data_IF_584364824456
#
_entry.id   IF_584364824456
#
_cell.length_a   1.000
_cell.length_b   1.000
_cell.length_c   1.000
_cell.angle_alpha   90.00
_cell.angle_beta   90.00
_cell.angle_gamma   90.00
#
_symmetry.space_group_name_H-M   'P 1'
#
loop_
_entity.id
_entity.type
_entity.pdbx_description
1 polymer ?
#
# COMPACT_ATOMS: atom_id res chain seq x y z
N UNK A 1 -12.93 -18.15 0.56
CA UNK A 1 -13.31 -17.36 1.32
C UNK A 1 -12.72 -17.21 2.07
N UNK A 2 -11.47 -15.79 2.83
CA UNK A 2 -10.71 -15.93 3.69
C UNK A 2 -10.76 -14.84 4.47
N UNK A 3 -10.59 -14.71 5.72
CA UNK A 3 -10.75 -13.85 6.97
C UNK A 3 -10.18 -12.81 6.55
N UNK A 4 -10.51 -11.37 7.30
CA UNK A 4 -9.38 -10.36 7.20
C UNK A 4 -8.92 -10.43 9.01
N UNK A 5 -7.86 -10.05 9.10
CA UNK A 5 -7.37 -9.72 10.26
C UNK A 5 -7.83 -8.45 11.23
N UNK A 6 -7.72 -8.68 12.28
CA UNK A 6 -8.28 -7.84 13.24
C UNK A 6 -7.65 -6.18 12.78
N UNK A 7 -6.15 -6.02 12.51
CA UNK A 7 -5.87 -5.34 11.72
C UNK A 7 -6.26 -4.56 10.51
N UNK A 8 -6.30 -5.30 9.63
CA UNK A 8 -7.38 -5.29 8.49
C UNK A 8 -8.35 -4.68 8.44
N UNK A 9 -9.12 -5.14 9.46
CA UNK A 9 -10.69 -4.62 9.72
C UNK A 9 -10.35 -3.14 10.00
N UNK A 10 -9.65 -2.83 10.94
CA UNK A 10 -9.32 -1.26 11.63
C UNK A 10 -8.78 -0.39 10.65
N UNK A 11 -7.76 -1.02 9.52
CA UNK A 11 -7.29 -0.46 8.33
C UNK A 11 -8.45 0.25 7.29
N UNK A 12 -9.29 -0.14 7.24
CA UNK A 12 -11.03 -0.44 6.37
C UNK A 12 -11.79 0.59 7.18
N UNK A 13 -11.65 0.55 8.89
CA UNK A 13 -12.39 1.49 9.21
C UNK A 13 -11.97 2.75 9.55
N UNK A 14 -10.86 2.91 9.39
CA UNK A 14 -10.17 4.47 9.34
C UNK A 14 -10.20 4.91 8.27
N UNK A 15 -10.17 4.24 7.29
CA UNK A 15 -10.45 5.11 5.92
C UNK A 15 -11.31 5.62 6.26
N UNK A 16 -10.97 7.13 4.85
CA UNK A 16 -12.28 8.06 5.28
C UNK A 16 -12.18 9.12 3.88
N UNK A 17 -12.74 9.52 3.17
CA UNK A 17 -12.96 10.21 1.95
C UNK A 17 -11.73 11.66 2.15
N UNK A 18 -11.03 11.66 3.25
CA UNK A 18 -9.85 12.51 3.34
C UNK A 18 -8.67 11.31 3.80
N UNK A 19 -8.91 10.39 4.66
CA UNK A 19 -7.85 9.97 4.44
C UNK A 19 -8.07 8.42 3.73
N UNK A 20 -6.61 7.65 3.46
CA UNK A 20 -6.72 6.73 2.50
C UNK A 20 -5.93 5.89 2.79
N UNK A 21 -6.19 4.79 2.76
CA UNK A 21 -5.29 3.17 3.09
C UNK A 21 -4.75 2.78 1.95
N UNK A 22 -4.59 3.68 1.09
CA UNK A 22 -3.43 2.63 -0.06
C UNK A 22 -2.27 3.33 -0.09
N UNK A 23 -1.06 3.03 -0.70
CA UNK A 23 0.17 3.03 -0.74
C UNK A 23 0.33 2.75 -2.68
N UNK A 24 1.23 3.56 -2.91
CA UNK A 24 1.41 3.44 -4.16
C UNK A 24 3.39 3.79 -4.46
N UNK A 25 3.31 2.44 -5.24
CA UNK A 25 5.00 2.58 -5.46
C UNK A 25 5.00 3.18 -6.95
N UNK A 26 6.28 2.74 -7.47
CA UNK A 26 6.93 4.07 -8.61
C UNK A 26 7.94 3.71 -9.24
N UNK A 27 7.85 2.55 -10.34
CA UNK A 27 9.03 2.60 -10.77
C UNK A 27 9.11 3.12 -11.94
N UNK A 28 10.11 4.09 -12.43
CA UNK A 28 10.58 4.72 -13.66
C UNK A 28 12.32 3.63 -14.36
N UNK A 29 11.64 3.06 -15.94
CA UNK A 29 11.88 2.64 -16.45
C UNK A 29 12.81 2.80 -17.85
N UNK A 30 13.79 2.84 -18.08
CA UNK A 30 14.47 3.47 -18.94
C UNK A 30 14.18 2.78 -19.99
N UNK A 31 13.98 2.77 -20.76
CA UNK A 31 13.71 1.94 -22.25
C UNK A 31 14.46 1.35 -23.38
N UNK A 32 15.61 2.63 -23.54
CA UNK A 32 16.73 2.90 -24.68
C UNK A 32 17.24 1.80 -25.12
N UNK A 33 17.29 0.98 -24.01
CA UNK A 33 17.86 -0.87 -24.58
C UNK A 33 16.96 -1.32 -24.67
N UNK A 34 15.59 -1.42 -24.44
CA UNK A 34 14.39 -2.70 -24.87
C UNK A 34 14.19 -3.12 -25.83
N UNK A 35 14.65 -4.11 -26.42
CA UNK A 35 14.68 -4.76 -27.95
C UNK A 35 12.71 -4.92 -28.02
N UNK A 36 11.86 -3.22 -28.89
CA UNK A 36 10.94 -3.09 -29.22
C UNK A 36 10.14 -2.28 -28.73
N UNK A 37 9.18 -2.50 -28.47
CA UNK A 37 8.19 -1.05 -28.18
C UNK A 37 7.57 -1.47 -26.85
N UNK A 38 7.73 -0.21 -25.54
CA UNK A 38 7.69 -0.59 -24.17
C UNK A 38 6.22 0.28 -24.36
N UNK A 39 5.31 -0.43 -24.71
CA UNK A 39 3.77 0.12 -24.86
C UNK A 39 3.04 0.15 -24.06
N UNK A 40 1.63 0.78 -23.69
CA UNK A 40 0.84 -0.02 -22.88
C UNK A 40 -0.07 -1.10 -23.35
N UNK A 41 -0.43 -1.47 -24.84
CA UNK A 41 -0.54 -2.69 -24.96
C UNK A 41 0.16 -3.80 -24.25
N UNK A 42 1.30 -3.55 -24.46
CA UNK A 42 2.72 -4.95 -24.11
C UNK A 42 2.79 -5.30 -22.47
N UNK A 43 2.29 -4.01 -22.05
CA UNK A 43 2.18 -4.23 -20.52
C UNK A 43 0.67 -4.66 -19.69
N UNK A 44 -0.29 -4.52 -20.57
CA UNK A 44 -1.57 -5.63 -20.25
C UNK A 44 -1.32 -6.59 -20.51
N UNK A 45 -0.53 -7.19 -21.98
CA UNK A 45 -0.55 -8.76 -22.16
C UNK A 45 0.19 -8.99 -21.37
N UNK A 46 1.69 -8.44 -20.78
CA UNK A 46 2.32 -8.79 -19.49
C UNK A 46 1.47 -9.01 -18.79
N UNK A 47 1.19 -8.24 -17.85
CA UNK A 47 0.34 -8.13 -16.55
C UNK A 47 -1.17 -9.59 -17.05
N UNK A 48 -1.65 -9.49 -17.92
CA UNK A 48 -2.35 -10.41 -17.59
C UNK A 48 -1.81 -11.75 -17.49
N UNK A 49 -0.50 -12.14 -18.30
CA UNK A 49 0.07 -13.32 -18.24
C UNK A 49 0.21 -14.09 -16.86
N UNK A 50 0.55 -12.80 -15.80
CA UNK A 50 1.18 -12.73 -14.62
C UNK A 50 -0.21 -12.97 -13.59
N UNK A 51 -1.33 -12.48 -13.71
CA UNK A 51 -2.29 -12.44 -12.95
C UNK A 51 -2.38 -13.68 -11.78
N UNK A 52 -2.64 -15.01 -12.87
CA UNK A 52 -2.87 -16.19 -12.03
C UNK A 52 -1.89 -16.58 -10.79
N UNK A 53 -0.43 -16.28 -11.30
CA UNK A 53 0.46 -16.50 -9.91
C UNK A 53 0.26 -15.09 -8.84
N UNK A 54 -0.48 -13.82 -9.18
CA UNK A 54 -0.15 -12.64 -8.34
C UNK A 54 -1.85 -13.48 -7.47
N UNK A 55 -1.79 -13.87 -6.71
CA UNK A 55 -3.00 -14.38 -6.11
C UNK A 55 -3.72 -13.23 -5.03
N UNK A 56 -2.63 -12.30 -4.65
CA UNK A 56 -3.28 -11.13 -3.86
C UNK A 56 -4.55 -10.13 -4.92
N UNK A 57 -4.49 -10.31 -5.90
CA UNK A 57 -4.70 -8.93 -7.40
C UNK A 57 -6.15 -9.56 -7.71
N UNK A 58 -6.89 -11.48 -7.42
CA UNK A 58 -7.97 -11.60 -6.95
C UNK A 58 -8.80 -11.34 -5.77
N UNK A 59 -8.50 -11.00 -4.99
CA UNK A 59 -9.06 -10.45 -3.36
C UNK A 59 -9.71 -9.39 -3.60
N UNK A 60 -11.55 -9.81 -3.66
CA UNK A 60 -12.24 -8.17 -3.40
C UNK A 60 -12.96 -8.89 -2.27
N UNK A 61 -13.10 -7.59 -1.45
CA UNK A 61 -13.86 -7.46 -0.49
C UNK A 61 -15.49 -7.62 -0.35
N UNK A 62 -16.04 -9.26 0.16
CA UNK A 62 -17.28 -9.40 -0.06
C UNK A 62 -17.89 -8.74 1.47
N UNK A 63 -19.27 -7.87 1.76
CA UNK A 63 -19.77 -7.55 2.68
C UNK A 63 -20.79 -8.68 3.24
N UNK A 64 -21.01 -9.17 4.72
CA UNK A 64 -21.70 -9.77 5.05
C UNK A 64 -23.17 -9.35 4.82
N UNK A 65 -24.16 -10.28 4.96
CA UNK A 65 -25.58 -9.32 4.78
C UNK A 65 -25.73 -8.88 6.05
N UNK A 66 -26.87 -7.82 5.81
CA UNK A 66 -27.24 -6.45 7.23
C UNK A 66 -25.93 -6.36 8.13
N UNK A 67 -24.76 -6.34 7.80
CA UNK A 67 -23.29 -6.50 8.33
C UNK A 67 -23.11 -7.07 10.02
N UNK A 68 -23.92 -8.63 9.98
CA UNK A 68 -23.73 -9.52 10.78
C UNK A 68 -22.59 -9.97 10.99
N UNK A 69 -21.30 -9.36 9.99
CA UNK A 69 -20.20 -9.95 10.64
C UNK A 69 -19.16 -8.85 9.54
N UNK A 70 -17.97 -8.87 10.17
CA UNK A 70 -16.86 -8.02 9.59
C UNK A 70 -16.93 -8.27 7.87
N UNK A 71 -16.42 -8.05 6.93
CA UNK A 71 -15.89 -7.92 5.88
C UNK A 71 -15.12 -9.16 5.46
N UNK A 72 -15.00 -10.29 4.48
CA UNK A 72 -14.28 -11.22 3.63
C UNK A 72 -13.62 -11.19 2.94
N UNK A 73 -12.20 -11.72 2.74
CA UNK A 73 -11.58 -12.20 1.31
C UNK A 73 -12.66 -12.75 0.68
N UNK A 74 -12.67 -12.42 -0.93
CA UNK A 74 -13.02 -13.39 -1.44
C UNK A 74 -12.30 -13.41 -2.61
N UNK A 75 -11.40 -14.98 -3.27
CA UNK A 75 -10.44 -15.06 -3.65
C UNK A 75 -10.34 -15.13 -4.99
N UNK A 76 -11.33 -15.37 -5.48
CA UNK A 76 -11.51 -15.39 -6.92
C UNK A 76 -12.40 -14.59 -7.53
N UNK A 77 -12.51 -13.26 -7.21
CA UNK A 77 -13.08 -11.93 -8.06
C UNK A 77 -12.46 -11.71 -9.81
N UNK A 78 -13.58 -11.96 -10.73
CA UNK A 78 -13.56 -11.30 -12.01
C UNK A 78 -12.94 -10.08 -12.19
N UNK A 79 -11.62 -9.93 -12.62
CA UNK A 79 -10.97 -8.76 -12.87
C UNK A 79 -11.54 -8.07 -14.16
N UNK A 80 -11.88 -7.17 -13.85
CA UNK A 80 -12.30 -5.78 -15.20
C UNK A 80 -10.43 -4.99 -15.14
N UNK A 81 -9.68 -5.64 -16.32
CA UNK A 81 -8.35 -5.21 -16.50
C UNK A 81 -8.50 -3.69 -17.03
N UNK A 82 -9.44 -3.01 -17.90
CA UNK A 82 -9.61 -1.76 -18.15
C UNK A 82 -9.72 -0.85 -17.31
N UNK A 83 -10.42 -1.23 -15.71
CA UNK A 83 -10.37 -0.78 -14.66
C UNK A 83 -9.38 -0.84 -13.90
N UNK A 84 -8.66 -2.08 -14.16
CA UNK A 84 -7.22 -2.02 -13.08
C UNK A 84 -6.16 -1.72 -13.49
N UNK A 85 -5.94 -1.85 -14.84
CA UNK A 85 -4.99 -1.34 -15.65
C UNK A 85 -5.49 0.11 -16.74
N UNK A 86 -4.83 1.30 -15.96
CA UNK A 86 -5.07 2.55 -16.65
C UNK A 86 -3.65 3.01 -17.69
N UNK A 87 -4.30 3.71 -18.73
CA UNK A 87 -2.75 4.81 -19.38
C UNK A 87 -3.00 6.02 -18.59
N UNK A 88 -2.05 6.61 -18.34
CA UNK A 88 -1.97 7.99 -18.10
C UNK A 88 -0.82 8.87 -18.70
N UNK A 89 -0.93 9.64 -19.24
CA UNK A 89 0.56 11.21 -19.42
C UNK A 89 0.50 12.09 -18.60
N UNK A 90 1.88 11.62 -18.59
CA UNK A 90 2.91 12.96 -18.11
C UNK A 90 2.83 13.97 -18.89
N UNK A 91 2.92 15.64 -18.80
CA UNK A 91 2.55 16.22 -19.27
C UNK A 91 4.07 16.93 -19.60
N UNK A 92 4.05 17.48 -20.71
CA UNK A 92 5.39 18.17 -21.30
C UNK A 92 5.49 19.18 -20.27
N UNK A 93 7.12 19.22 -19.76
CA UNK A 93 8.26 18.70 -20.52
C UNK A 93 8.58 17.32 -20.23
N UNK A 94 7.74 16.44 -19.30
CA UNK A 94 8.18 15.09 -18.79
C UNK A 94 8.96 14.84 -18.13
N UNK A 95 9.06 15.86 -17.18
CA UNK A 95 9.93 15.55 -16.26
C UNK A 95 9.85 15.01 -15.05
N UNK A 96 10.51 15.05 -13.48
CA UNK A 96 10.07 14.76 -12.32
C UNK A 96 8.74 15.58 -11.47
N UNK A 97 8.72 16.44 -12.16
CA UNK A 97 7.81 17.64 -11.55
C UNK A 97 6.43 16.75 -12.02
N UNK A 98 6.37 16.94 -13.12
CA UNK A 98 5.31 16.56 -14.06
C UNK A 98 4.82 15.38 -13.90
N UNK A 99 5.25 14.16 -13.41
CA UNK A 99 5.29 12.59 -12.70
C UNK A 99 4.83 12.99 -11.27
N UNK A 100 5.46 13.52 -10.82
CA UNK A 100 5.28 13.40 -9.60
C UNK A 100 3.71 14.48 -9.02
N UNK A 101 3.24 15.15 -10.03
CA UNK A 101 1.48 15.63 -10.13
C UNK A 101 1.09 14.59 -10.76
N UNK A 102 1.20 13.98 -11.67
CA UNK A 102 0.64 12.73 -11.93
C UNK A 102 0.35 11.79 -10.53
N UNK A 103 1.28 11.60 -10.06
CA UNK A 103 1.23 10.73 -8.92
C UNK A 103 0.68 11.31 -7.83
N UNK A 104 0.66 12.25 -7.56
CA UNK A 104 -0.25 13.19 -6.53
C UNK A 104 -2.12 13.25 -7.00
N UNK A 105 -2.00 13.50 -8.57
CA UNK A 105 -3.60 12.68 -8.83
C UNK A 105 -3.83 11.32 -8.05
N UNK A 106 -3.16 10.33 -8.80
CA UNK A 106 -3.36 9.37 -8.33
C UNK A 106 -3.44 8.99 -6.86
N UNK A 107 -2.90 9.52 -6.47
CA UNK A 107 -2.94 9.19 -4.73
C UNK A 107 -4.26 10.09 -3.82
N UNK A 108 -5.04 10.58 -4.91
CA UNK A 108 -5.95 11.94 -4.38
C UNK A 108 -7.26 10.86 -4.72
N UNK A 109 -7.06 10.34 -5.03
CA UNK A 109 -8.61 9.23 -5.33
C UNK A 109 -8.63 7.74 -4.60
N UNK A 110 -9.47 7.70 -4.03
CA UNK A 110 -9.56 6.27 -3.00
C UNK A 110 -9.72 4.97 -4.25
N UNK A 111 -9.45 4.06 -3.58
CA UNK A 111 -9.44 3.07 -4.61
C UNK A 111 -11.19 2.37 -4.30
N UNK A 112 -11.78 1.81 -5.32
CA UNK A 112 -13.14 0.81 -5.19
C UNK A 112 -13.38 -0.19 -4.52
N UNK A 113 -13.94 0.01 -3.22
CA UNK A 113 -14.34 -0.76 -2.36
C UNK A 113 -14.90 -1.99 -3.29
N UNK A 114 -15.54 -2.45 -3.75
CA UNK A 114 -16.80 -2.98 -4.59
C UNK A 114 -15.34 -4.34 -5.54
N UNK A 115 -14.64 -3.30 -6.01
CA UNK A 115 -13.75 -4.17 -6.55
C UNK A 115 -12.38 -4.60 -6.03
N UNK A 116 -11.49 -5.74 -6.48
CA UNK A 116 -10.19 -5.64 -5.86
C UNK A 116 -9.12 -4.60 -5.80
N UNK A 117 -8.64 -4.52 -4.64
CA UNK A 117 -7.98 -2.82 -4.03
C UNK A 117 -6.73 -2.95 -4.47
N UNK A 118 -7.02 -2.47 -5.79
CA UNK A 118 -5.51 -1.94 -6.32
C UNK A 118 -6.17 -1.66 -8.22
N UNK A 119 -4.60 -1.01 -8.38
CA UNK A 119 -4.49 -0.27 -9.72
C UNK A 119 -3.42 0.08 -10.03
N UNK A 120 -2.99 -0.07 -11.34
CA UNK A 120 -1.63 0.11 -12.03
C UNK A 120 -1.85 1.23 -13.25
N UNK A 121 -0.91 1.97 -13.30
CA UNK A 121 -0.87 3.22 -13.98
C UNK A 121 0.17 3.31 -14.85
N UNK A 122 0.14 2.95 -16.25
CA UNK A 122 1.44 3.01 -17.16
C UNK A 122 1.27 4.17 -17.88
N UNK A 123 2.13 5.36 -17.58
CA UNK A 123 2.51 6.65 -17.65
C UNK A 123 4.03 6.69 -18.86
N UNK A 124 3.16 7.23 -19.81
CA UNK A 124 3.71 7.72 -20.83
C UNK A 124 4.39 9.46 -20.59
N UNK A 125 5.35 9.96 -21.74
CA UNK A 125 5.24 10.94 -21.78
C UNK A 125 6.69 11.30 -21.47
N UNK A 126 7.19 10.56 -20.56
CA UNK A 126 8.70 11.09 -19.57
C UNK A 126 9.92 11.62 -20.60
N UNK A 127 10.75 12.11 -20.23
CA UNK A 127 11.94 12.81 -21.31
C UNK A 127 12.89 11.61 -20.95
N UNK A 128 13.65 11.40 -22.04
CA UNK A 128 15.02 10.69 -22.24
C UNK A 128 14.58 8.79 -21.83
N UNK A 129 13.49 8.81 -22.91
CA UNK A 129 13.02 7.09 -23.32
C UNK A 129 12.41 6.47 -22.05
N UNK A 130 11.91 7.32 -21.52
CA UNK A 130 11.37 6.52 -20.14
C UNK A 130 10.21 6.16 -19.74
N UNK A 131 9.21 5.64 -19.30
CA UNK A 131 8.32 5.20 -18.88
C UNK A 131 8.41 5.07 -17.38
N UNK A 132 6.59 5.27 -16.48
CA UNK A 132 6.95 5.17 -15.67
C UNK A 132 5.62 4.04 -14.87
N UNK A 133 5.69 3.00 -14.34
CA UNK A 133 4.69 2.20 -13.92
C UNK A 133 4.33 2.75 -12.28
N UNK A 134 3.55 3.05 -11.97
CA UNK A 134 2.50 3.52 -10.77
C UNK A 134 1.93 2.32 -10.06
N UNK A 135 2.00 1.43 -9.32
CA UNK A 135 1.55 0.11 -8.61
C UNK A 135 0.37 1.32 -7.02
N UNK A 136 -0.76 1.36 -7.52
CA UNK A 136 -1.72 1.67 -6.23
C UNK A 136 -2.58 0.62 -5.54
N UNK A 137 -2.04 0.06 -4.04
CA UNK A 137 -2.73 -0.98 -3.74
C UNK A 137 -2.83 -0.62 -2.53
N UNK A 138 -4.14 -1.03 -2.17
CA UNK A 138 -4.82 -0.71 -0.38
C UNK A 138 -4.08 -1.55 0.71
N UNK A 139 -3.42 -1.02 1.71
CA UNK A 139 -2.66 -1.51 2.42
C UNK A 139 -3.12 -3.06 2.96
N UNK A 140 -4.49 -3.12 3.01
CA UNK A 140 -5.12 -4.44 3.31
C UNK A 140 -4.91 -5.62 2.98
N UNK A 141 -4.81 -4.93 1.14
CA UNK A 141 -4.34 -6.03 0.61
C UNK A 141 -2.35 -6.35 0.26
N UNK A 142 -2.04 -6.15 0.70
CA UNK A 142 -0.74 -6.00 0.90
C UNK A 142 0.19 -5.41 1.67
N UNK A 143 1.01 -5.15 2.88
CA UNK A 143 2.19 -4.18 3.52
C UNK A 143 2.96 -3.86 2.61
N UNK A 144 4.00 -2.65 3.03
CA UNK A 144 4.88 -2.07 2.21
C UNK A 144 5.69 -3.09 1.70
N UNK A 145 6.69 -3.98 2.32
CA UNK A 145 7.17 -5.15 1.48
C UNK A 145 6.40 -5.77 0.81
N UNK A 146 5.31 -6.53 0.94
CA UNK A 146 4.91 -7.34 0.30
C UNK A 146 4.02 -7.02 -1.32
N UNK A 147 3.65 -5.39 -1.16
CA UNK A 147 3.30 -4.52 -1.88
C UNK A 147 4.10 -4.39 -2.98
N UNK A 148 5.64 -4.03 -2.32
CA UNK A 148 6.70 -3.54 -2.79
C UNK A 148 7.42 -5.52 -3.90
N UNK A 149 7.46 -6.51 -3.29
CA UNK A 149 7.23 -7.70 -3.80
C UNK A 149 6.34 -7.83 -4.92
N UNK A 150 5.10 -7.62 -4.60
CA UNK A 150 4.23 -8.07 -5.69
C UNK A 150 4.30 -6.91 -6.84
N UNK A 151 4.61 -5.73 -7.11
CA UNK A 151 5.42 -5.06 -7.69
C UNK A 151 6.20 -5.37 -8.56
N UNK A 152 7.12 -5.37 -7.79
CA UNK A 152 8.96 -6.59 -8.37
C UNK A 152 8.46 -7.59 -9.96
N UNK A 153 7.36 -8.64 -9.01
CA UNK A 153 6.89 -9.41 -9.89
C UNK A 153 6.33 -9.50 -10.86
N UNK A 154 5.08 -8.51 -10.46
CA UNK A 154 4.32 -8.14 -12.31
C UNK A 154 5.05 -7.31 -13.22
N UNK A 155 6.91 -6.59 -12.51
CA UNK A 155 7.02 -6.05 -13.46
C UNK A 155 9.07 -6.97 -14.51
N UNK A 156 9.16 -8.23 -13.60
CA UNK A 156 9.87 -9.08 -13.96
C UNK A 156 9.39 -9.48 -15.73
N UNK A 157 10.62 -9.10 -15.83
CA UNK A 157 10.07 -9.03 -17.86
C UNK A 157 10.86 -10.86 -18.68
N UNK A 158 10.07 -11.60 -17.93
CA UNK A 158 10.55 -13.03 -18.38
C UNK A 158 9.89 -13.89 -18.94
N UNK A 159 10.39 -14.74 -20.02
CA UNK A 159 9.00 -15.82 -20.89
C UNK A 159 8.78 -16.94 -19.99
N UNK A 160 8.43 -16.40 -19.06
CA UNK A 160 7.80 -17.65 -18.26
C UNK A 160 6.72 -17.67 -18.33
N UNK A 161 5.47 -18.42 -19.48
CA UNK A 161 4.32 -18.34 -19.01
C UNK A 161 4.48 -19.71 -18.40
N UNK A 162 4.30 -19.62 -17.09
CA UNK A 162 3.52 -20.14 -15.89
C UNK A 162 2.21 -20.48 -16.22
N UNK A 163 1.64 -21.75 -17.69
CA UNK A 163 0.39 -22.03 -17.88
C UNK A 163 -0.61 -22.77 -16.86
N UNK A 164 -0.78 -21.91 -15.18
CA UNK A 164 -1.84 -22.39 -14.70
C UNK A 164 -3.48 -21.12 -15.17
N UNK A 165 -3.70 -22.11 -16.07
CA UNK A 165 -5.46 -21.29 -16.57
C UNK A 165 -6.45 -21.84 -15.24
N UNK A 166 -6.79 -20.14 -15.22
CA UNK A 166 -7.45 -19.60 -14.03
C UNK A 166 -9.41 -20.81 -14.58
N UNK A 167 -9.39 -21.07 -13.15
CA UNK A 167 -10.62 -21.99 -12.96
C UNK A 167 -11.68 -20.81 -13.31
N UNK A 168 -12.69 -20.94 -13.47
CA UNK A 168 -14.21 -20.43 -13.79
C UNK A 168 -14.51 -19.77 -12.63
N UNK A 169 -15.02 -18.17 -13.07
CA UNK A 169 -15.42 -17.32 -11.81
C UNK A 169 -16.78 -18.04 -11.68
N UNK A 170 -17.12 -18.18 -9.84
CA UNK A 170 -18.36 -18.09 -9.60
C UNK A 170 -18.56 -17.59 -8.15
N UNK A 171 -19.36 -16.22 -8.38
CA UNK A 171 -19.58 -15.64 -7.27
C UNK A 171 -19.84 -16.17 -5.95
N UNK A 172 -19.22 -16.13 -4.54
CA UNK A 172 -19.40 -16.53 -3.59
C UNK A 172 -21.16 -16.51 -2.86
N UNK A 173 -21.95 -17.81 -3.13
CA UNK A 173 -23.37 -17.70 -2.38
C UNK A 173 -23.63 -17.11 -1.52
N UNK A 174 -24.67 -16.47 -1.29
CA UNK A 174 -25.06 -15.93 -0.03
C UNK A 174 -24.99 -16.91 1.48
N UNK A 175 -25.21 -17.91 1.34
CA UNK A 175 -25.41 -19.32 1.79
C UNK A 175 -23.66 -19.65 2.57
N UNK A 176 -22.53 -19.27 1.71
CA UNK A 176 -21.61 -19.98 2.01
C UNK A 176 -20.39 -18.85 2.84
N UNK A 177 -21.12 -17.54 2.46
CA UNK A 177 -20.65 -16.03 3.33
C UNK A 177 -20.94 -16.51 4.84
N UNK A 178 -22.56 -16.28 4.93
CA UNK A 178 -23.07 -16.57 6.02
C UNK A 178 -22.95 -18.13 6.86
N UNK A 179 -22.26 -18.69 6.44
CA UNK A 179 -21.81 -20.31 6.99
C UNK A 179 -20.55 -20.09 7.57
N UNK A 180 -19.82 -19.57 6.59
CA UNK A 180 -18.32 -18.74 7.15
C UNK A 180 -18.37 -17.94 8.37
N UNK A 181 -19.50 -17.10 8.08
CA UNK A 181 -19.70 -15.72 9.45
C UNK A 181 -19.89 -16.81 11.07
N UNK A 182 -21.03 -17.40 10.63
CA UNK A 182 -21.74 -18.40 11.62
C UNK A 182 -20.20 -19.01 12.34
N UNK A 183 -19.35 -20.22 11.39
CA UNK A 183 -18.28 -20.69 12.07
C UNK A 183 -17.26 -19.55 12.84
N UNK A 184 -17.18 -19.05 12.26
CA UNK A 184 -15.61 -17.83 12.52
C UNK A 184 -16.68 -16.83 14.48
N UNK A 185 -17.64 -16.50 14.17
CA UNK A 185 -18.31 -15.95 15.21
C UNK A 185 -18.26 -17.58 16.66
N UNK A 186 -18.62 -18.70 16.08
CA UNK A 186 -18.16 -19.65 16.78
C UNK A 186 -16.36 -19.92 17.24
N UNK A 187 -16.07 -19.65 16.96
CA UNK A 187 -14.61 -19.89 16.86
C UNK A 187 -14.19 -18.90 17.66
N UNK A 188 -14.65 -17.26 17.62
CA UNK A 188 -14.04 -16.30 18.11
C UNK A 188 -14.61 -16.55 20.22
N UNK A 189 -16.53 -16.85 19.95
CA UNK A 189 -16.40 -16.85 21.59
C UNK A 189 -15.63 -18.21 22.31
N UNK A 190 -14.77 -18.99 21.47
CA UNK A 190 -14.07 -20.43 22.28
C UNK A 190 -13.17 -19.15 22.47
N UNK A 191 -12.48 -18.26 21.42
CA UNK A 191 -11.33 -17.62 22.13
C UNK A 191 -11.39 -16.67 22.57
N UNK A 192 -12.22 -16.04 23.00
CA UNK A 192 -12.81 -14.93 24.10
C UNK A 192 -12.30 -15.01 25.52
N UNK A 193 -11.71 -15.89 25.90
CA UNK A 193 -11.60 -16.13 27.46
C UNK A 193 -9.74 -15.61 27.39
N UNK A 194 -9.15 -16.50 26.06
CA UNK A 194 -7.75 -16.17 25.92
C UNK A 194 -7.50 -14.85 25.63
N UNK A 195 -8.28 -13.69 24.86
CA UNK A 195 -7.80 -13.06 24.48
C UNK A 195 -8.01 -11.73 25.43
N UNK A 196 -9.04 -12.17 26.45
CA UNK A 196 -9.51 -11.04 28.03
C UNK A 196 -8.05 -11.14 28.46
N UNK A 197 -7.48 -12.66 28.62
CA UNK A 197 -6.16 -12.79 29.70
C UNK A 197 -5.32 -12.07 29.49
N UNK A 198 -4.94 -12.09 27.86
CA UNK A 198 -3.82 -11.78 26.90
C UNK A 198 -3.78 -9.60 26.89
N UNK A 199 -4.71 -9.75 26.97
CA UNK A 199 -5.24 -8.07 27.03
C UNK A 199 -5.51 -7.52 28.49
N UNK A 200 -5.41 -8.28 29.25
CA UNK A 200 -4.90 -7.78 30.69
C UNK A 200 -3.63 -7.90 30.83
N UNK A 201 -3.34 -8.93 30.84
CA UNK A 201 -1.29 -9.35 31.00
C UNK A 201 -1.06 -8.02 29.76
N UNK A 202 -1.88 -7.81 28.42
CA UNK A 202 -0.67 -6.53 27.93
C UNK A 202 -1.13 -5.28 28.73
N UNK A 203 -1.90 -4.72 29.05
CA UNK A 203 -2.67 -3.71 29.85
C UNK A 203 -1.49 -3.25 30.97
N UNK A 204 -0.85 -4.56 31.83
CA UNK A 204 -0.35 -4.77 32.74
C UNK A 204 1.40 -4.36 32.54
N UNK A 205 1.52 -4.83 30.98
CA UNK A 205 2.57 -4.82 30.61
C UNK A 205 3.11 -3.41 30.19
N UNK A 206 1.87 -2.97 30.09
CA UNK A 206 2.07 -1.30 28.86
C UNK A 206 2.41 -0.58 30.28
N UNK A 207 1.55 -0.31 31.09
CA UNK A 207 1.98 0.42 32.64
C UNK A 207 2.67 0.16 33.57
N UNK A 208 3.31 -0.54 33.39
CA UNK A 208 4.93 -0.85 33.53
C UNK A 208 5.65 -0.50 33.12
N UNK A 209 5.81 -0.80 31.86
CA UNK A 209 6.63 0.37 30.39
C UNK A 209 6.75 1.71 30.88
N UNK A 210 5.58 2.07 31.18
CA UNK A 210 4.66 3.38 31.56
C UNK A 210 5.58 4.18 32.76
N UNK A 211 5.59 3.20 33.51
CA UNK A 211 6.11 3.91 35.04
C UNK A 211 7.65 3.99 34.81
N UNK A 212 8.44 2.75 33.94
CA UNK A 212 10.00 2.69 33.36
C UNK A 212 9.89 3.84 33.13
N UNK A 213 9.33 4.57 31.97
CA UNK A 213 9.41 6.08 31.62
C UNK A 213 9.40 7.25 32.09
N UNK A 214 8.60 7.41 32.94
CA UNK A 214 9.06 8.22 34.13
C UNK A 214 10.21 8.83 34.29
N UNK A 215 11.44 7.96 33.98
CA UNK A 215 12.93 8.58 34.31
C UNK A 215 13.10 8.99 32.77
N UNK A 216 12.71 9.05 32.13
CA UNK A 216 12.96 9.80 30.66
C UNK A 216 11.74 10.67 30.05
N UNK A 217 12.17 11.85 30.66
CA UNK A 217 11.24 13.36 30.63
C UNK A 217 11.16 13.48 29.29
N UNK A 218 12.15 13.11 28.63
CA UNK A 218 12.56 13.67 26.98
C UNK A 218 11.48 12.78 26.16
N UNK A 219 11.05 12.06 26.22
CA UNK A 219 9.99 11.35 25.74
C UNK A 219 8.58 11.86 25.55
N UNK A 220 8.06 12.26 24.86
CA UNK A 220 6.57 12.32 24.30
C UNK A 220 5.42 11.41 24.69
N UNK A 221 4.39 12.15 25.44
CA UNK A 221 3.49 11.49 25.89
C UNK A 221 2.85 10.56 25.20
N UNK A 222 2.86 9.37 25.48
CA UNK A 222 2.18 8.55 24.06
C UNK A 222 0.21 9.08 23.53
N UNK A 223 -0.16 9.54 24.13
CA UNK A 223 -1.68 10.46 23.66
C UNK A 223 -1.68 11.66 23.81
N UNK A 224 -0.50 12.17 23.66
CA UNK A 224 -0.31 13.69 23.86
C UNK A 224 0.59 13.98 22.78
N UNK A 225 0.38 13.82 21.65
CA UNK A 225 1.93 14.24 20.85
C UNK A 225 1.66 15.43 20.65
N UNK A 226 3.47 16.36 20.51
CA UNK A 226 3.31 17.47 20.73
C UNK A 226 2.61 18.16 19.34
N UNK A 227 2.25 19.37 19.48
CA UNK A 227 1.06 20.48 18.57
C UNK A 227 2.05 20.45 17.49
N UNK A 228 2.00 19.94 15.89
CA UNK A 228 2.68 20.61 15.03
C UNK A 228 1.99 20.89 14.04
N UNK A 229 2.93 21.25 12.94
CA UNK A 229 1.84 21.84 11.59
C UNK A 229 1.54 20.83 10.62
N UNK A 230 2.08 19.61 11.16
CA UNK A 230 1.39 18.41 10.22
C UNK A 230 0.06 17.61 10.85
N UNK A 231 -0.33 18.46 12.18
CA UNK A 231 -1.26 17.82 12.89
C UNK A 231 -2.47 18.42 12.56
N UNK A 232 -2.92 18.54 11.40
CA UNK A 232 -4.27 19.52 11.20
C UNK A 232 -5.31 18.65 10.11
N UNK A 233 -6.64 19.31 9.88
CA UNK A 233 -7.52 18.23 9.15
C UNK A 233 -6.74 17.81 7.87
N UNK A 234 -6.70 16.91 7.10
CA UNK A 234 -6.77 16.70 5.84
C UNK A 234 -7.60 16.67 5.00
N UNK A 235 -7.26 17.13 3.53
CA UNK A 235 -8.33 17.15 2.94
C UNK A 235 -7.87 16.05 1.40
N UNK A 236 -8.92 15.57 1.02
CA UNK A 236 -8.80 14.45 0.18
C UNK A 236 -7.46 14.48 -1.12
N UNK A 237 -7.14 15.91 -1.22
CA UNK A 237 -6.10 15.86 -2.11
C UNK A 237 -4.52 15.32 -1.83
N UNK A 238 -3.81 15.14 -2.48
CA UNK A 238 -2.19 14.33 -2.15
C UNK A 238 -1.55 15.82 -3.56
N UNK A 239 -0.48 15.96 -2.64
CA UNK A 239 0.79 16.46 -3.14
C UNK A 239 2.15 15.20 -3.00
N UNK A 240 2.68 15.10 -4.05
CA UNK A 240 3.77 14.47 -4.11
C UNK A 240 5.06 14.93 -4.57
N UNK A 241 5.92 14.50 -3.55
CA UNK A 241 7.57 15.25 -4.40
C UNK A 241 8.37 13.93 -4.06
N UNK A 242 9.63 13.62 -5.47
CA UNK A 242 10.42 12.96 -5.40
C UNK A 242 11.50 13.15 -5.37
N UNK A 243 12.75 12.38 -5.26
CA UNK A 243 14.32 12.37 -5.27
C UNK A 243 14.43 11.11 -5.23
N UNK A 244 15.65 11.39 -6.30
CA UNK A 244 16.77 10.21 -7.04
C UNK A 244 18.37 10.49 -5.90
N UNK A 245 18.37 9.40 -5.26
CA UNK A 245 19.67 8.81 -4.17
C UNK A 245 20.35 8.33 -5.37
N UNK A 246 21.47 8.18 -5.87
CA UNK A 246 22.31 6.52 -6.31
C UNK A 246 22.74 5.58 -5.46
N UNK A 247 21.99 4.60 -5.41
CA UNK A 247 21.99 3.62 -4.40
C UNK A 247 23.28 2.55 -3.90
N UNK A 248 24.43 3.28 -5.31
CA UNK A 248 25.71 2.66 -4.56
C UNK A 248 26.14 4.19 -3.51
N UNK A 249 25.82 5.36 -3.47
CA UNK A 249 26.55 6.25 -2.68
C UNK A 249 25.30 5.63 -1.44
N UNK A 250 24.31 5.54 -1.80
CA UNK A 250 23.65 5.48 -0.14
C UNK A 250 23.92 3.87 0.24
N UNK A 251 24.66 2.65 -0.98
CA UNK A 251 25.02 1.91 -0.14
C UNK A 251 26.70 2.03 0.55
N UNK A 252 27.43 2.84 0.24
CA UNK A 252 28.81 3.13 0.18
C UNK A 252 28.72 4.09 2.02
N UNK A 253 27.78 5.01 1.95
CA UNK A 253 27.52 5.91 3.44
C UNK A 253 27.05 4.83 4.48
N UNK A 254 25.88 3.74 4.05
CA UNK A 254 25.39 2.63 4.76
C UNK A 254 26.82 1.82 5.47
N UNK A 255 27.69 1.36 5.11
CA UNK A 255 28.55 0.80 5.34
C UNK A 255 29.89 1.67 6.17
N UNK A 256 29.78 2.88 5.73
CA UNK A 256 30.92 3.59 6.61
C UNK A 256 30.38 3.83 8.01
N UNK A 257 28.74 4.09 8.12
CA UNK A 257 27.99 4.08 9.28
C UNK A 257 27.96 3.14 10.21
N UNK A 258 27.96 1.95 9.28
CA UNK A 258 27.68 0.46 10.06
C UNK A 258 26.09 0.68 10.18
N UNK A 259 25.52 1.35 9.36
CA UNK A 259 23.94 1.49 9.90
C UNK A 259 23.28 1.20 8.55
N UNK A 260 21.82 0.87 8.68
CA UNK A 260 21.01 -0.05 7.68
C UNK A 260 20.48 0.96 6.71
N UNK A 261 20.57 1.11 5.33
CA UNK A 261 19.96 1.78 4.09
C UNK A 261 18.77 2.13 5.17
N UNK A 262 17.70 2.01 5.45
CA UNK A 262 16.64 2.37 6.38
C UNK A 262 16.84 3.30 7.26
N UNK A 263 17.82 3.14 8.35
CA UNK A 263 18.55 4.55 9.07
C UNK A 263 18.57 5.89 8.28
N UNK A 264 19.33 5.32 7.46
CA UNK A 264 19.62 6.20 6.37
C UNK A 264 18.45 7.25 5.55
N UNK A 265 17.32 6.49 5.12
CA UNK A 265 16.42 6.93 4.73
C UNK A 265 15.69 8.02 5.88
N UNK A 266 15.37 7.30 6.79
CA UNK A 266 14.73 8.37 8.16
C UNK A 266 15.55 9.16 8.57
N UNK A 267 16.79 9.58 8.36
CA UNK A 267 17.95 10.66 8.93
C UNK A 267 17.58 11.40 7.55
N UNK A 268 17.45 10.88 6.55
CA UNK A 268 17.11 12.12 5.29
C UNK A 268 15.77 12.72 5.77
N UNK A 269 15.02 11.85 5.79
CA UNK A 269 13.68 12.17 6.15
C UNK A 269 13.46 13.03 7.38
N UNK A 270 13.91 12.70 8.13
CA UNK A 270 13.99 13.57 9.21
C UNK A 270 14.52 15.23 9.30
N UNK A 271 15.97 15.25 8.83
CA UNK A 271 16.70 16.16 8.23
C UNK A 271 15.79 16.66 7.30
N UNK A 272 14.80 16.69 6.26
CA UNK A 272 13.99 17.52 5.18
C UNK A 272 12.64 18.05 6.14
N UNK A 273 12.01 17.30 7.50
CA UNK A 273 11.07 17.74 8.04
C UNK A 273 11.30 18.81 9.08
N UNK A 274 12.82 19.00 9.69
CA UNK A 274 13.20 19.70 10.80
C UNK A 274 13.27 20.89 9.72
N UNK A 275 14.27 20.79 8.72
CA UNK A 275 14.05 22.07 7.37
C UNK A 275 12.84 22.68 7.41
N UNK A 276 11.87 22.18 7.01
CA UNK A 276 10.64 22.38 6.69
C UNK A 276 9.89 22.91 8.01
N UNK A 277 9.96 22.36 9.32
CA UNK A 277 9.65 22.80 10.63
C UNK A 277 10.00 24.53 10.95
N UNK A 278 11.58 24.59 10.58
CA UNK A 278 12.21 25.65 10.91
C UNK A 278 11.60 26.90 9.98
N UNK A 279 11.12 26.67 8.84
CA UNK A 279 10.71 27.48 7.78
C UNK A 279 9.36 27.96 8.25
N UNK A 280 8.37 26.97 8.53
CA UNK A 280 6.69 27.59 9.06
C UNK A 280 7.23 27.98 10.36
N UNK A 281 8.10 27.48 11.57
CA UNK A 281 7.60 28.49 12.35
C UNK A 281 8.37 30.13 12.47
N UNK A 282 8.95 30.15 11.14
CA UNK A 282 10.23 31.67 11.39
C UNK A 282 9.28 32.64 10.03
N UNK A 283 7.98 31.85 9.67
CA UNK A 283 6.90 33.36 8.83
C UNK A 283 5.47 33.65 9.88
#
# INVERSE_FOLDING_TARGET
>A
VKRLSGWDVFMLASETPNVHQHTLKVAVVDTSGFEGVASFERFREVFRARLPVLEPMHYQLVRTPWHLHRPVWYEDAELDLDYHLQRVEVPAPGGRRELDAVIGRIASTPLDRSRPLWQFYFAEGLTGQRIAVIGKIHHVLADGVASANLMARTLQWSDATDEQAGGAFAPPRVRDVMRFAAHDHVARVRTLPSAVRDGVVGAFRLQRRARQRLSHPDLADRFDPPPTFLNHKLSPGRTFASAVLPLAQVKAVSKKLEVTINDLVLTVAAGALSVLHGQVVNT
#
